data_IF_622285998902
#
_entry.id   IF_622285998902
#
_cell.length_a   1.000
_cell.length_b   1.000
_cell.length_c   1.000
_cell.angle_alpha   90.00
_cell.angle_beta   90.00
_cell.angle_gamma   90.00
#
_symmetry.space_group_name_H-M   'P 1'
#
loop_
_entity.id
_entity.type
_entity.pdbx_description
1 polymer ?
#
# COMPACT_ATOMS: atom_id res chain seq x y z
N UNK A 1 -1.92 11.61 15.64
CA UNK A 1 -0.84 11.15 16.28
C UNK A 1 -0.22 10.81 15.16
N UNK A 2 0.95 11.66 15.03
CA UNK A 2 2.15 11.68 13.57
C UNK A 2 3.14 10.08 13.88
N UNK A 3 3.33 9.44 12.84
CA UNK A 3 4.01 8.41 13.04
C UNK A 3 5.46 8.66 12.88
N UNK A 4 5.15 9.96 13.12
CA UNK A 4 6.83 10.75 12.90
C UNK A 4 7.73 10.32 14.86
N UNK A 5 6.29 10.33 15.66
CA UNK A 5 6.76 10.11 17.52
C UNK A 5 7.28 8.85 17.54
N UNK A 6 7.42 7.65 16.46
CA UNK A 6 7.52 6.13 17.00
C UNK A 6 8.71 6.16 15.73
N UNK A 7 9.39 6.25 14.71
CA UNK A 7 10.58 6.05 13.92
C UNK A 7 11.06 7.12 13.98
N UNK A 8 11.94 7.86 14.85
CA UNK A 8 12.54 8.82 15.09
C UNK A 8 14.21 7.88 14.79
N UNK A 9 14.04 7.75 13.52
CA UNK A 9 15.78 7.02 13.23
C UNK A 9 16.47 8.04 13.16
N UNK A 10 17.82 8.27 13.62
CA UNK A 10 18.58 9.27 13.29
C UNK A 10 19.19 9.14 11.71
N UNK A 11 18.16 9.30 10.96
CA UNK A 11 18.81 9.39 9.54
C UNK A 11 17.63 10.85 9.02
N UNK A 12 18.56 11.54 8.16
CA UNK A 12 17.88 12.89 7.39
C UNK A 12 16.19 12.55 6.89
N UNK A 13 15.94 13.89 6.39
CA UNK A 13 14.81 13.93 5.92
C UNK A 13 14.75 13.25 4.23
N UNK A 14 13.93 12.60 3.57
CA UNK A 14 13.86 12.61 2.38
C UNK A 14 14.10 13.42 1.33
N UNK A 15 14.19 13.71 0.73
CA UNK A 15 14.34 15.07 -0.20
C UNK A 15 14.26 14.69 -1.85
N UNK A 16 13.03 14.85 -2.41
CA UNK A 16 12.21 14.71 -3.60
C UNK A 16 12.35 15.73 -4.45
N UNK A 17 13.17 16.04 -4.99
CA UNK A 17 13.02 17.02 -6.44
C UNK A 17 12.15 16.14 -7.55
N UNK A 18 11.29 17.18 -8.11
CA UNK A 18 10.42 17.20 -9.46
C UNK A 18 10.02 18.42 -10.02
N UNK A 19 10.63 17.72 -10.99
CA UNK A 19 10.31 18.78 -11.85
C UNK A 19 9.32 18.06 -13.37
N UNK A 20 8.13 18.07 -13.47
CA UNK A 20 7.26 17.74 -14.71
C UNK A 20 7.45 18.29 -15.97
N UNK A 21 8.15 19.47 -16.17
CA UNK A 21 8.36 20.14 -17.54
C UNK A 21 9.92 19.42 -18.00
N UNK A 22 11.04 19.50 -17.06
CA UNK A 22 12.30 18.72 -17.58
C UNK A 22 12.02 17.48 -18.32
N UNK A 23 12.75 17.78 -19.53
CA UNK A 23 12.51 16.57 -20.78
C UNK A 23 13.76 16.83 -21.18
N UNK A 24 14.15 15.42 -21.92
CA UNK A 24 15.67 15.32 -22.61
C UNK A 24 15.02 14.27 -23.62
N UNK A 25 15.89 14.37 -24.81
CA UNK A 25 16.04 14.00 -25.73
C UNK A 25 15.96 12.18 -25.19
N UNK A 26 17.18 11.91 -24.20
CA UNK A 26 18.06 10.52 -23.87
C UNK A 26 16.72 10.14 -23.22
N UNK A 27 15.52 10.83 -22.87
CA UNK A 27 14.54 9.95 -21.98
C UNK A 27 13.33 10.81 -22.35
N UNK A 28 12.72 10.76 -23.26
CA UNK A 28 11.30 11.22 -23.67
C UNK A 28 10.43 10.91 -22.89
N UNK A 29 10.44 9.62 -22.26
CA UNK A 29 8.73 9.15 -21.47
C UNK A 29 9.33 9.59 -19.73
N UNK A 30 10.50 10.65 -19.47
CA UNK A 30 10.93 10.94 -18.22
C UNK A 30 11.42 10.32 -17.49
N UNK A 31 12.34 10.47 -16.07
CA UNK A 31 13.40 9.99 -15.96
C UNK A 31 12.94 9.95 -14.16
N UNK A 32 13.30 9.04 -13.85
CA UNK A 32 12.83 8.34 -12.16
C UNK A 32 14.36 7.75 -11.61
N UNK A 33 15.20 8.69 -10.65
CA UNK A 33 16.11 8.89 -10.47
C UNK A 33 16.48 8.20 -8.68
N UNK A 34 16.74 6.98 -8.19
CA UNK A 34 16.60 7.59 -6.48
C UNK A 34 18.04 7.14 -5.72
N UNK A 35 18.55 8.05 -5.22
CA UNK A 35 19.79 7.55 -3.98
C UNK A 35 19.21 7.13 -2.78
N UNK A 36 19.35 5.92 -2.50
CA UNK A 36 19.17 5.01 -1.33
C UNK A 36 20.06 5.75 -0.08
N UNK A 37 21.08 6.02 -0.56
CA UNK A 37 22.39 6.28 0.56
C UNK A 37 22.21 7.58 1.01
N UNK A 38 21.64 8.46 0.40
CA UNK A 38 21.47 10.27 0.63
C UNK A 38 19.85 10.28 0.58
N UNK A 39 19.19 9.45 0.67
CA UNK A 39 17.04 9.46 1.19
C UNK A 39 16.55 10.65 0.03
N UNK A 40 17.39 10.76 -1.29
CA UNK A 40 17.06 11.69 -2.54
C UNK A 40 15.96 10.86 -3.39
N UNK A 41 15.68 11.68 -4.37
CA UNK A 41 14.81 11.23 -5.34
C UNK A 41 14.94 12.33 -6.40
N UNK A 42 14.95 12.31 -7.83
CA UNK A 42 14.43 13.16 -8.73
C UNK A 42 13.60 12.31 -9.59
N UNK A 43 13.08 13.19 -9.96
CA UNK A 43 11.35 12.86 -10.89
C UNK A 43 11.33 13.78 -12.13
N UNK A 44 11.83 13.57 -12.97
CA UNK A 44 11.64 14.34 -14.30
C UNK A 44 10.80 14.59 -15.57
N UNK A 45 10.08 15.18 -16.05
CA UNK A 45 8.91 14.88 -17.21
C UNK A 45 8.10 13.89 -16.94
N UNK A 46 7.86 14.05 -16.00
CA UNK A 46 6.68 13.07 -15.51
C UNK A 46 5.14 13.69 -14.52
N UNK A 47 4.28 13.51 -14.47
CA UNK A 47 3.37 14.01 -14.11
C UNK A 47 2.44 12.91 -13.38
N UNK A 48 2.88 11.82 -13.36
CA UNK A 48 2.08 10.64 -12.68
C UNK A 48 2.27 10.87 -11.50
N UNK A 49 1.69 10.98 -10.39
CA UNK A 49 1.59 10.77 -8.90
C UNK A 49 2.33 9.86 -8.11
N UNK A 50 1.97 9.25 -9.32
CA UNK A 50 2.38 7.13 -8.50
C UNK A 50 3.54 7.11 -8.47
N UNK A 51 4.59 7.66 -9.20
CA UNK A 51 5.89 7.80 -9.17
C UNK A 51 6.28 8.40 -7.70
N UNK A 52 5.77 9.79 -7.02
CA UNK A 52 6.27 10.24 -6.17
C UNK A 52 5.82 9.78 -5.26
N UNK A 53 4.75 8.48 -4.94
CA UNK A 53 4.14 8.20 -4.41
C UNK A 53 5.34 7.01 -3.99
N UNK A 54 5.26 6.33 -4.81
CA UNK A 54 6.14 4.81 -5.27
C UNK A 54 7.74 5.74 -4.93
N UNK A 55 8.54 6.06 -5.20
CA UNK A 55 9.55 6.62 -4.66
C UNK A 55 9.99 7.25 -3.15
N UNK A 56 8.89 7.78 -2.54
CA UNK A 56 8.96 8.16 -1.29
C UNK A 56 8.57 6.93 -0.57
N UNK A 57 8.44 5.63 -1.10
CA UNK A 57 8.03 4.36 -0.33
C UNK A 57 9.52 3.88 -0.19
N UNK A 58 9.72 3.56 -1.61
CA UNK A 58 11.22 3.27 -1.77
C UNK A 58 12.20 3.70 -1.31
N UNK A 59 12.52 5.17 -0.80
CA UNK A 59 13.32 5.71 -0.36
C UNK A 59 13.00 5.25 1.61
N UNK A 60 11.96 5.40 1.90
CA UNK A 60 11.23 4.88 3.51
C UNK A 60 11.54 3.31 3.83
N UNK A 61 11.71 2.39 2.63
CA UNK A 61 12.10 0.76 2.66
C UNK A 61 13.58 1.05 3.08
N UNK A 62 14.43 1.23 1.76
CA UNK A 62 16.30 1.27 2.11
C UNK A 62 16.10 2.11 3.82
N UNK A 63 15.32 2.98 4.42
CA UNK A 63 15.95 3.69 5.54
C UNK A 63 15.42 2.24 6.57
N UNK A 64 14.13 1.44 6.64
CA UNK A 64 13.92 0.98 7.51
C UNK A 64 14.98 -0.31 7.32
N UNK A 65 15.28 -1.06 6.22
CA UNK A 65 16.18 -1.73 5.88
C UNK A 65 17.44 -1.11 6.99
N UNK A 66 18.09 -0.30 6.72
CA UNK A 66 19.33 0.05 7.37
C UNK A 66 19.18 -0.10 8.78
N UNK A 67 17.75 0.01 9.36
CA UNK A 67 17.53 0.35 10.73
C UNK A 67 16.84 -0.84 11.39
N UNK A 68 17.50 -2.04 10.24
CA UNK A 68 16.63 -3.65 11.20
C UNK A 68 15.33 -4.16 11.40
N UNK A 69 14.93 -3.35 9.83
CA UNK A 69 13.30 -3.67 10.03
C UNK A 69 13.72 -4.45 8.41
N UNK A 70 12.24 -5.25 7.90
CA UNK A 70 12.13 -6.00 6.47
C UNK A 70 10.90 -5.15 5.99
N UNK A 71 11.83 -4.41 4.77
CA UNK A 71 10.43 -3.80 3.81
C UNK A 71 9.60 -4.94 3.08
N UNK A 72 8.10 -4.56 3.17
CA UNK A 72 7.17 -5.42 3.25
C UNK A 72 6.07 -4.90 2.25
N UNK A 73 5.88 -5.31 0.93
CA UNK A 73 4.84 -4.70 0.38
C UNK A 73 3.49 -5.82 -0.31
N UNK A 74 3.00 -5.56 0.84
CA UNK A 74 1.37 -6.89 1.31
C UNK A 74 0.51 -5.94 1.68
N UNK A 75 0.02 -6.90 2.35
CA UNK A 75 -1.23 -6.60 3.60
C UNK A 75 -1.10 -6.95 4.84
N UNK A 76 -1.11 -6.60 6.20
CA UNK A 76 -1.31 -7.12 6.91
C UNK A 76 -2.83 -7.32 8.09
N UNK A 77 -3.33 -7.72 8.58
CA UNK A 77 -4.51 -8.10 9.76
C UNK A 77 -4.06 -8.99 11.10
N UNK A 78 -4.78 -8.43 11.66
CA UNK A 78 -4.97 -9.14 12.75
C UNK A 78 -5.87 -9.68 13.16
N UNK A 79 -6.65 -11.32 13.52
CA UNK A 79 -7.64 -12.06 14.11
C UNK A 79 -7.37 -11.68 15.66
N UNK A 80 -8.77 -10.91 16.30
CA UNK A 80 -9.21 -10.78 17.17
C UNK A 80 -9.72 -12.19 18.28
N UNK A 81 -9.70 -13.12 19.17
CA UNK A 81 -10.54 -14.33 19.21
C UNK A 81 -10.83 -13.85 20.68
N UNK A 82 -12.14 -14.61 21.00
CA UNK A 82 -12.78 -14.36 21.88
C UNK A 82 -12.25 -14.69 23.54
N UNK A 83 -11.43 -15.25 23.43
CA UNK A 83 -10.52 -15.80 24.61
C UNK A 83 -9.00 -14.87 24.82
N UNK A 84 -9.26 -13.45 24.01
CA UNK A 84 -7.97 -12.83 23.85
C UNK A 84 -6.93 -12.86 23.65
N UNK A 85 -6.61 -14.06 22.92
CA UNK A 85 -5.79 -14.19 21.77
C UNK A 85 -5.76 -13.66 20.12
N UNK A 86 -4.63 -13.41 19.85
CA UNK A 86 -4.79 -12.61 18.20
C UNK A 86 -3.98 -13.85 17.40
N UNK A 87 -3.89 -13.69 16.23
CA UNK A 87 -3.20 -14.47 15.08
C UNK A 87 -2.88 -13.05 14.22
N UNK A 88 -1.57 -12.88 14.00
CA UNK A 88 -1.24 -11.94 12.83
C UNK A 88 -0.48 -12.18 11.41
N UNK A 89 -1.57 -12.07 10.40
CA UNK A 89 -1.02 -12.66 9.33
C UNK A 89 -0.49 -11.28 8.14
N UNK A 90 0.91 -12.09 7.58
CA UNK A 90 1.00 -11.02 6.12
C UNK A 90 0.17 -11.57 5.01
N UNK A 91 -0.27 -10.92 4.13
CA UNK A 91 -0.59 -11.18 2.56
C UNK A 91 0.33 -10.64 1.57
N UNK A 92 1.14 -11.56 0.89
CA UNK A 92 2.05 -11.31 -0.33
C UNK A 92 1.10 -11.93 -1.57
N UNK A 93 1.55 -11.37 -2.65
CA UNK A 93 1.18 -11.86 -3.89
C UNK A 93 1.91 -10.66 -5.28
N UNK A 94 1.34 -10.98 -5.96
CA UNK A 94 1.58 -10.36 -7.51
C UNK A 94 0.33 -9.19 -7.53
N UNK A 95 0.73 -8.00 -8.35
CA UNK A 95 -1.05 -7.27 -8.81
C UNK A 95 -1.94 -7.87 -9.02
N UNK A 96 -3.13 -7.57 -8.54
CA UNK A 96 -4.57 -8.22 -8.81
C UNK A 96 -4.65 -10.01 -7.89
N UNK A 97 -3.58 -10.03 -7.23
CA UNK A 97 -3.87 -11.33 -6.91
C UNK A 97 -5.12 -11.52 -5.26
N UNK A 98 -5.22 -10.35 -5.27
CA UNK A 98 -6.34 -10.63 -4.22
C UNK A 98 -6.24 -10.01 -2.85
N UNK A 99 -4.72 -9.74 -2.76
CA UNK A 99 -4.42 -8.64 -1.21
C UNK A 99 -5.02 -8.05 -0.53
N UNK A 100 -5.57 -6.81 -0.78
CA UNK A 100 -5.88 -6.04 -0.57
C UNK A 100 -7.71 -6.39 -0.13
N UNK A 101 -7.88 -7.10 -1.16
CA UNK A 101 -9.26 -8.05 -0.89
C UNK A 101 -9.43 -8.89 0.18
N UNK A 102 -8.41 -9.72 0.65
CA UNK A 102 -8.10 -10.64 2.09
C UNK A 102 -7.81 -9.80 2.99
N UNK A 103 -6.81 -8.51 2.82
CA UNK A 103 -6.67 -7.81 4.08
C UNK A 103 -7.48 -6.78 4.92
N UNK A 104 -8.50 -6.30 3.66
CA UNK A 104 -9.62 -5.67 4.13
C UNK A 104 -10.82 -6.49 3.86
N UNK A 105 -10.85 -7.64 4.13
CA UNK A 105 -12.52 -8.12 3.93
C UNK A 105 -12.61 -8.38 5.70
N UNK A 106 -13.71 -8.07 6.03
CA UNK A 106 -14.20 -8.96 7.39
C UNK A 106 -14.81 -9.67 7.47
N UNK A 107 -14.73 -10.75 6.50
CA UNK A 107 -14.95 -12.26 6.44
C UNK A 107 -16.45 -12.27 6.78
N UNK A 108 -17.40 -11.45 5.89
CA UNK A 108 -18.89 -12.06 6.46
C UNK A 108 -19.33 -11.33 8.04
N UNK A 109 -18.65 -10.86 8.90
CA UNK A 109 -18.60 -10.23 10.78
C UNK A 109 -18.18 -11.69 11.33
N UNK A 110 -17.73 -12.55 10.64
CA UNK A 110 -17.91 -13.78 11.39
C UNK A 110 -16.41 -13.74 12.50
N UNK A 111 -15.43 -12.72 11.85
CA UNK A 111 -14.42 -12.76 12.91
C UNK A 111 -13.81 -11.34 12.93
N UNK A 112 -13.29 -11.13 14.28
CA UNK A 112 -13.27 -9.53 14.77
C UNK A 112 -11.41 -9.26 14.10
N UNK A 113 -11.24 -8.17 13.21
CA UNK A 113 -10.07 -8.22 12.81
C UNK A 113 -9.60 -6.84 13.21
N UNK A 114 -8.71 -6.55 13.33
CA UNK A 114 -7.85 -5.52 12.95
C UNK A 114 -6.53 -5.22 11.38
N UNK A 115 -6.95 -4.38 10.54
CA UNK A 115 -6.42 -4.00 9.72
C UNK A 115 -4.90 -2.69 10.20
N UNK A 116 -4.33 -3.57 9.61
CA UNK A 116 -2.69 -2.88 9.95
C UNK A 116 -2.46 -1.83 8.09
N UNK A 117 -2.44 -2.29 7.00
CA UNK A 117 -2.43 -1.71 5.83
C UNK A 117 -2.71 -2.94 4.86
N UNK A 118 -2.76 -2.96 3.70
CA UNK A 118 -2.79 -3.31 2.33
C UNK A 118 -1.61 -3.17 1.54
N UNK A 119 -0.95 -1.82 2.05
CA UNK A 119 0.37 -2.35 0.29
C UNK A 119 1.35 -1.86 1.34
N UNK A 120 2.06 -1.22 2.28
CA UNK A 120 2.64 -0.94 2.44
C UNK A 120 3.21 -0.89 4.25
N UNK A 121 4.32 -1.35 4.75
CA UNK A 121 4.53 -1.28 5.72
C UNK A 121 5.89 -2.13 6.25
N UNK A 122 6.41 -2.28 7.03
CA UNK A 122 7.54 -2.77 7.92
C UNK A 122 7.63 -3.65 8.83
N UNK A 123 8.51 -4.62 9.03
CA UNK A 123 8.71 -5.56 10.09
C UNK A 123 9.66 -5.56 11.03
N UNK A 124 9.91 -5.80 12.03
CA UNK A 124 10.86 -5.21 13.16
C UNK A 124 11.71 -7.18 13.03
N UNK A 125 13.15 -7.07 12.51
CA UNK A 125 13.60 -7.78 12.57
C UNK A 125 14.31 -8.21 14.24
N UNK A 126 13.69 -7.50 14.98
CA UNK A 126 14.25 -8.19 16.37
C UNK A 126 12.54 -8.88 17.31
N UNK A 127 11.24 -8.42 16.60
CA UNK A 127 10.44 -8.82 17.44
C UNK A 127 9.66 -8.98 16.87
N UNK A 128 9.89 -9.27 15.77
CA UNK A 128 8.63 -9.50 14.18
C UNK A 128 7.19 -8.25 14.39
N UNK A 129 7.14 -7.29 15.59
CA UNK A 129 6.18 -6.19 15.32
C UNK A 129 6.15 -5.50 13.98
N UNK A 130 5.20 -4.82 13.76
CA UNK A 130 4.81 -4.12 12.29
C UNK A 130 4.26 -2.86 12.50
N UNK A 131 4.34 -1.51 11.47
CA UNK A 131 4.54 -0.23 11.50
C UNK A 131 4.22 -0.30 9.84
N UNK A 132 3.05 0.39 9.80
CA UNK A 132 2.53 0.88 8.64
C UNK A 132 3.16 2.06 7.96
N UNK A 133 3.42 2.46 6.72
CA UNK A 133 4.12 3.40 6.28
C UNK A 133 3.48 4.57 5.28
N UNK A 134 2.21 3.86 5.77
CA UNK A 134 0.98 4.75 4.54
C UNK A 134 -0.31 5.36 5.73
N UNK A 135 -0.62 6.26 5.68
CA UNK A 135 -1.71 6.73 6.56
C UNK A 135 -2.92 6.79 5.90
N UNK A 136 -3.00 6.63 4.40
CA UNK A 136 -4.08 6.67 3.50
C UNK A 136 -4.19 5.35 2.61
N UNK A 137 -5.22 4.57 2.16
CA UNK A 137 -5.04 4.17 1.06
C UNK A 137 -4.89 5.23 -0.41
N UNK A 138 -4.14 4.10 -1.34
CA UNK A 138 -3.93 5.20 -2.58
C UNK A 138 -4.17 3.53 -3.62
N UNK A 139 -5.70 3.75 -4.21
CA UNK A 139 -6.06 2.59 -4.53
C UNK A 139 -6.32 3.19 -6.23
N UNK A 140 -7.02 2.19 -7.30
CA UNK A 140 -7.03 2.50 -8.16
C UNK A 140 -8.74 2.96 -8.84
N UNK A 141 -8.83 4.33 -9.33
CA UNK A 141 -10.08 4.91 -9.64
C UNK A 141 -11.20 3.50 -10.27
N UNK A 142 -10.38 2.73 -11.16
CA UNK A 142 -11.54 2.05 -11.70
C UNK A 142 -12.40 0.61 -11.04
N UNK A 143 -11.49 0.68 -9.54
CA UNK A 143 -11.67 -0.28 -8.54
C UNK A 143 -13.23 0.09 -8.06
N UNK A 144 -13.48 1.68 -8.19
CA UNK A 144 -14.73 2.35 -7.74
C UNK A 144 -15.41 3.07 -8.46
N UNK A 145 -16.71 1.76 -8.98
CA UNK A 145 -17.62 2.75 -9.80
C UNK A 145 -18.08 4.11 -9.29
N UNK A 146 -18.98 4.51 -9.74
CA UNK A 146 -19.87 6.67 -9.41
C UNK A 146 -20.81 5.79 -8.23
N UNK A 147 -21.52 5.13 -8.07
CA UNK A 147 -22.39 4.55 -6.66
C UNK A 147 -21.67 3.70 -5.45
N UNK A 148 -20.23 3.23 -5.60
CA UNK A 148 -19.54 2.79 -4.58
C UNK A 148 -19.94 3.55 -3.23
N UNK A 149 -20.10 3.26 -2.46
CA UNK A 149 -20.25 3.79 -0.84
C UNK A 149 -19.25 4.54 -0.22
N UNK A 150 -17.82 3.66 -0.61
CA UNK A 150 -16.08 3.99 -0.55
C UNK A 150 -15.75 5.18 -1.56
N UNK A 151 -16.25 5.80 -1.83
CA UNK A 151 -16.24 7.34 -2.93
C UNK A 151 -16.24 8.59 -1.51
N UNK A 152 -17.45 8.19 -1.05
CA UNK A 152 -17.19 9.36 -0.03
C UNK A 152 -16.10 9.61 1.14
N UNK A 153 -14.93 8.67 1.09
CA UNK A 153 -13.67 8.92 1.78
C UNK A 153 -13.14 8.93 1.00
N UNK A 154 -13.05 9.52 -0.95
CA UNK A 154 -11.92 10.03 -1.26
C UNK A 154 -11.67 11.06 -0.96
N UNK A 155 -10.12 11.40 -0.75
CA UNK A 155 -9.45 12.91 -0.39
C UNK A 155 -9.22 13.44 -1.49
N UNK A 156 -8.73 12.71 -2.44
CA UNK A 156 -8.62 13.75 -3.97
C UNK A 156 -8.79 12.37 -4.76
N UNK A 157 -8.76 13.08 -6.03
CA UNK A 157 -8.82 11.87 -7.55
C UNK A 157 -8.02 12.33 -7.91
N UNK A 158 -6.93 11.71 -9.05
CA UNK A 158 -6.25 11.95 -9.99
C UNK A 158 -5.92 11.48 -11.11
N UNK A 159 -5.59 12.02 -12.35
CA UNK A 159 -5.31 11.43 -13.43
C UNK A 159 -6.29 10.80 -14.36
N UNK A 160 -8.03 11.01 -13.62
CA UNK A 160 -9.01 10.68 -14.28
C UNK A 160 -9.83 12.01 -15.14
N UNK A 161 -10.57 11.46 -15.97
CA UNK A 161 -11.66 12.70 -16.79
C UNK A 161 -12.26 12.83 -15.69
N UNK A 162 -13.56 14.22 -16.01
CA UNK A 162 -14.59 14.57 -15.28
C UNK A 162 -15.48 14.62 -15.86
N UNK A 163 -16.98 14.34 -15.82
CA UNK A 163 -18.07 14.66 -16.30
C UNK A 163 -19.03 15.31 -15.47
N UNK A 164 -20.05 15.88 -16.11
CA UNK A 164 -21.23 16.20 -15.23
C UNK A 164 -22.77 14.82 -15.11
N UNK A 165 -23.43 14.80 -13.89
CA UNK A 165 -24.38 13.61 -13.80
C UNK A 165 -25.62 14.22 -13.84
N UNK A 166 -26.84 13.79 -13.96
CA UNK A 166 -28.28 14.33 -14.32
C UNK A 166 -28.19 15.33 -13.57
N UNK A 167 -28.06 15.42 -12.33
CA UNK A 167 -28.21 16.63 -11.35
C UNK A 167 -27.03 17.95 -12.17
N UNK A 168 -26.39 17.71 -12.66
CA UNK A 168 -25.38 19.19 -13.35
C UNK A 168 -23.95 18.80 -12.35
N UNK A 169 -23.62 18.03 -11.58
CA UNK A 169 -23.01 18.03 -10.54
C UNK A 169 -21.54 17.17 -11.70
N UNK A 170 -20.13 17.83 -11.01
CA UNK A 170 -18.96 17.13 -11.50
C UNK A 170 -18.76 15.85 -10.95
N UNK A 171 -18.50 15.27 -11.26
CA UNK A 171 -18.17 13.55 -11.09
C UNK A 171 -16.93 13.01 -11.87
N UNK A 172 -16.33 12.20 -11.17
CA UNK A 172 -14.70 11.54 -11.84
C UNK A 172 -15.51 10.31 -12.46
N UNK A 173 -14.69 10.18 -14.07
CA UNK A 173 -14.87 9.19 -14.96
C UNK A 173 -13.91 8.31 -14.33
N UNK A 174 -14.55 6.94 -13.17
CA UNK A 174 -13.66 6.29 -12.69
C UNK A 174 -13.08 5.18 -13.80
N UNK A 175 -14.06 4.74 -14.49
CA UNK A 175 -14.24 3.96 -15.69
C UNK A 175 -12.79 4.49 -16.55
N UNK A 176 -11.31 4.29 -16.18
CA UNK A 176 -10.24 4.79 -17.02
C UNK A 176 -10.28 4.63 -18.65
N UNK A 177 -10.85 5.22 -19.30
CA UNK A 177 -11.12 4.68 -20.53
C UNK A 177 -10.05 5.43 -21.52
N UNK A 178 -8.81 6.19 -21.14
CA UNK A 178 -7.75 6.17 -21.97
C UNK A 178 -6.34 6.03 -21.31
N UNK A 179 -6.09 5.60 -20.34
CA UNK A 179 -4.99 5.33 -19.87
C UNK A 179 -4.66 4.43 -18.75
N UNK A 180 -6.08 4.22 -17.90
CA UNK A 180 -5.85 2.67 -16.62
C UNK A 180 -4.93 3.76 -15.36
N UNK A 181 -5.10 5.19 -15.35
CA UNK A 181 -4.03 6.03 -14.23
C UNK A 181 -4.56 6.22 -13.41
N UNK A 182 -6.01 6.66 -13.49
CA UNK A 182 -6.96 7.07 -12.58
C UNK A 182 -6.62 6.38 -11.12
N UNK A 183 -6.06 7.44 -10.49
CA UNK A 183 -5.59 7.16 -8.67
C UNK A 183 -6.85 8.00 -7.74
N UNK A 184 -6.84 7.59 -6.44
CA UNK A 184 -7.53 8.23 -5.86
C UNK A 184 -6.66 7.92 -4.46
N UNK A 185 -6.44 8.63 -3.69
CA UNK A 185 -6.11 8.83 -1.99
C UNK A 185 -7.65 8.44 -1.22
N UNK A 186 -7.43 7.77 -1.03
CA UNK A 186 -8.59 7.11 0.31
C UNK A 186 -8.43 7.27 1.62
N UNK A 187 -8.92 7.90 2.80
CA UNK A 187 -8.86 8.16 4.29
C UNK A 187 -9.30 7.04 4.55
N UNK A 188 -8.47 6.68 5.50
CA UNK A 188 -8.16 5.30 6.59
C UNK A 188 -9.75 5.07 6.98
N UNK A 189 -10.41 6.33 7.48
CA UNK A 189 -11.84 6.47 8.00
C UNK A 189 -12.91 5.06 7.36
N UNK A 190 -12.49 4.91 5.64
CA UNK A 190 -12.86 3.39 5.03
C UNK A 190 -12.82 2.37 5.69
N UNK A 191 -11.94 2.20 6.41
CA UNK A 191 -11.54 0.78 7.34
C UNK A 191 -11.69 1.17 8.59
N UNK A 192 -12.85 1.05 9.41
CA UNK A 192 -12.97 1.35 10.73
C UNK A 192 -12.32 0.74 12.07
N UNK A 193 -11.72 -0.67 11.78
CA UNK A 193 -11.05 -1.48 12.55
C UNK A 193 -9.45 -0.98 12.05
N UNK A 194 -9.07 -0.30 11.75
CA UNK A 194 -6.98 -0.12 11.51
C UNK A 194 -6.67 0.21 12.88
N UNK A 195 -5.45 0.10 12.89
CA UNK A 195 -3.97 0.66 13.96
C UNK A 195 -3.11 0.54 12.63
N UNK A 196 -2.15 1.70 13.21
CA UNK A 196 -1.27 2.13 12.03
C UNK A 196 0.29 1.34 12.62
N UNK A 197 0.50 0.07 13.57
CA UNK A 197 1.36 -0.41 14.32
C UNK A 197 0.39 -1.68 15.01
N UNK A 198 1.38 -2.88 15.12
CA UNK A 198 1.20 -4.28 15.51
C UNK A 198 2.35 -4.19 16.54
N UNK A 199 1.84 -4.28 17.74
CA UNK A 199 3.37 -4.81 18.97
C UNK A 199 3.59 -6.13 18.84
N UNK A 200 2.43 -6.79 18.13
CA UNK A 200 2.23 -8.47 18.54
C UNK A 200 3.33 -8.85 17.25
N UNK A 201 3.85 -10.25 17.19
CA UNK A 201 4.70 -10.55 16.24
C UNK A 201 3.73 -11.21 14.63
N UNK A 202 4.32 -11.05 13.67
CA UNK A 202 3.61 -11.64 12.69
C UNK A 202 4.02 -13.02 12.80
N UNK A 203 2.35 -13.28 12.59
CA UNK A 203 2.18 -15.23 13.29
C UNK A 203 2.57 -16.04 11.45
N UNK A 204 1.76 -15.99 10.54
CA UNK A 204 2.05 -16.21 9.59
C UNK A 204 2.26 -15.65 8.30
N UNK A 205 2.46 -16.02 7.16
CA UNK A 205 2.49 -15.47 5.80
C UNK A 205 1.78 -16.29 5.04
N UNK A 206 1.19 -15.58 3.97
CA UNK A 206 0.31 -15.82 2.88
C UNK A 206 0.62 -15.46 1.78
N UNK A 207 1.14 -16.08 0.88
CA UNK A 207 2.05 -16.29 -0.77
C UNK A 207 0.17 -16.22 -1.89
N UNK A 208 -0.43 -15.41 -1.96
CA UNK A 208 -1.43 -15.52 -2.46
C UNK A 208 -0.96 -15.36 -4.72
N UNK A 209 -1.38 -16.65 -4.63
CA UNK A 209 -1.31 -17.41 -6.35
C UNK A 209 -2.46 -17.40 -7.14
N UNK A 210 -2.33 -17.59 -7.91
CA UNK A 210 -3.20 -17.52 -9.69
C UNK A 210 -3.43 -19.29 -9.61
N UNK A 211 -2.94 -19.81 -9.91
CA UNK A 211 -2.15 -20.98 -10.37
C UNK A 211 -3.26 -22.17 -9.42
N UNK A 212 -4.18 -22.69 -11.14
CA UNK A 212 -4.82 -23.65 -10.76
C UNK A 212 -4.91 -25.29 -10.50
N UNK A 213 -3.38 -24.99 -10.66
CA UNK A 213 -3.08 -26.68 -10.27
C UNK A 213 -2.60 -26.61 -9.23
N UNK A 214 -2.68 -25.90 -8.29
CA UNK A 214 -2.67 -26.01 -6.98
C UNK A 214 -3.84 -25.85 -6.18
N UNK A 215 -3.95 -27.18 -4.54
CA UNK A 215 -4.83 -26.90 -4.01
C UNK A 215 -5.22 -25.55 -3.61
N UNK A 216 -6.64 -25.31 -2.98
CA UNK A 216 -6.81 -24.04 -2.10
C UNK A 216 -5.91 -23.09 -0.75
N UNK A 217 -5.45 -24.07 -0.46
CA UNK A 217 -4.20 -23.73 0.26
C UNK A 217 -3.35 -24.77 0.72
N UNK A 218 -1.67 -24.02 0.50
CA UNK A 218 -0.88 -25.26 0.62
C UNK A 218 -0.19 -24.67 2.22
N UNK A 219 0.13 -25.77 2.97
CA UNK A 219 1.21 -24.94 4.08
C UNK A 219 2.81 -25.75 3.91
N UNK A 220 3.48 -24.86 3.45
CA UNK A 220 4.84 -24.40 3.37
C UNK A 220 5.52 -24.82 4.83
N UNK A 221 6.20 -25.88 5.44
CA UNK A 221 7.36 -26.09 6.24
C UNK A 221 8.51 -26.25 6.32
N UNK A 222 9.08 -25.99 5.36
CA UNK A 222 10.55 -25.47 5.32
C UNK A 222 10.77 -24.06 4.95
N UNK A 223 11.75 -23.54 5.13
CA UNK A 223 11.61 -22.57 5.36
C UNK A 223 13.01 -22.12 3.93
N UNK A 224 13.55 -23.18 3.56
CA UNK A 224 14.36 -23.07 2.19
C UNK A 224 13.39 -22.96 0.90
N UNK A 225 11.90 -23.99 1.27
CA UNK A 225 11.66 -23.90 0.25
C UNK A 225 10.33 -22.89 0.03
N UNK A 226 10.10 -21.97 1.27
CA UNK A 226 9.90 -20.85 1.17
C UNK A 226 10.57 -19.91 0.91
N UNK A 227 11.54 -19.55 0.50
CA UNK A 227 12.55 -18.79 -0.13
C UNK A 227 12.63 -18.85 -1.78
N UNK A 228 12.22 -20.06 -1.75
CA UNK A 228 12.86 -20.38 -3.29
C UNK A 228 11.88 -20.17 -4.79
#
# INVERSE_FOLDING_TARGET
>A
MCIRDRLVLDEGDIYIYSDPDMYTDRFPEGLALFDQAHNCAMICGMRYFGEHKKGTLTLAWSIAERNGYTACHGGQKRFNFKDGSSTVIGVFGLSGSGKSTITLSNHGGKLDTTVLHDDAFIISNEDCSSISLEQSYFDKTQDYPLDNPQSKYFLTIQNCGATRNSEGKLVPVTEDICNGNGRTVKSVLATGNREYAFNTPVDAIFWIMKDKSLPPVVKVNDPALALS
#
